data_IF_284820461268
#
_entry.id   IF_284820461268
#
_cell.length_a   1.000
_cell.length_b   1.000
_cell.length_c   1.000
_cell.angle_alpha   90.00
_cell.angle_beta   90.00
_cell.angle_gamma   90.00
#
_symmetry.space_group_name_H-M   'P 1'
#
loop_
_entity.id
_entity.type
_entity.pdbx_description
1 polymer ?
#
# COMPACT_ATOMS: atom_id res chain seq x y z
N UNK A 1 12.69 -13.49 47.71
CA UNK A 1 11.46 -14.51 46.98
C UNK A 1 11.87 -13.93 45.22
N UNK A 2 12.33 -15.01 44.95
CA UNK A 2 12.49 -14.46 43.51
C UNK A 2 10.86 -14.45 42.34
N UNK A 3 10.81 -14.02 42.05
CA UNK A 3 9.82 -13.68 40.81
C UNK A 3 10.24 -14.40 39.81
N UNK A 4 9.75 -15.51 39.03
CA UNK A 4 9.34 -15.97 37.44
C UNK A 4 8.87 -15.35 37.05
N UNK A 5 9.23 -14.57 36.03
CA UNK A 5 8.47 -14.01 35.04
C UNK A 5 7.61 -14.78 34.37
N UNK A 6 5.92 -15.16 34.60
CA UNK A 6 4.89 -15.77 33.35
C UNK A 6 5.38 -15.11 32.40
N UNK A 7 5.56 -15.88 31.00
CA UNK A 7 6.06 -15.74 29.79
C UNK A 7 4.51 -15.01 29.38
N UNK A 8 4.39 -14.51 27.74
CA UNK A 8 3.24 -13.79 27.61
C UNK A 8 2.58 -14.95 26.57
N UNK A 9 3.03 -16.07 26.97
CA UNK A 9 2.43 -17.44 25.79
C UNK A 9 2.14 -18.45 26.55
N UNK A 10 0.96 -18.18 27.00
CA UNK A 10 0.12 -19.43 27.77
C UNK A 10 0.15 -20.94 26.45
N UNK A 11 -0.52 -21.86 27.18
CA UNK A 11 -0.70 -23.04 26.21
C UNK A 11 -1.74 -22.95 25.26
N UNK A 12 -1.23 -22.91 24.14
CA UNK A 12 -1.94 -22.85 22.88
C UNK A 12 -2.70 -24.64 22.60
N UNK A 13 -3.95 -24.66 22.30
CA UNK A 13 -4.76 -25.89 21.90
C UNK A 13 -5.33 -25.54 20.04
N UNK A 14 -5.32 -27.27 19.60
CA UNK A 14 -5.80 -26.89 18.54
C UNK A 14 -7.60 -26.86 18.58
N UNK A 15 -8.20 -25.92 17.93
CA UNK A 15 -9.62 -26.24 17.99
C UNK A 15 -10.11 -26.26 16.31
N UNK A 16 -10.79 -27.39 16.11
CA UNK A 16 -11.63 -27.76 14.52
C UNK A 16 -13.36 -27.42 14.55
N UNK A 17 -13.31 -26.39 13.72
CA UNK A 17 -14.69 -26.26 12.98
C UNK A 17 -15.29 -26.68 12.28
N UNK A 18 -15.66 -28.14 11.70
CA UNK A 18 -15.27 -29.09 10.40
C UNK A 18 -13.94 -29.57 10.31
N UNK A 19 -13.82 -28.51 8.79
CA UNK A 19 -12.33 -28.75 7.92
C UNK A 19 -11.48 -27.54 8.71
N UNK A 20 -12.46 -26.54 9.35
CA UNK A 20 -11.53 -25.57 9.61
C UNK A 20 -10.62 -25.55 10.74
N UNK A 21 -9.36 -26.17 11.11
CA UNK A 21 -8.24 -26.05 11.91
C UNK A 21 -7.47 -24.57 12.42
N UNK A 22 -8.03 -24.56 13.66
CA UNK A 22 -7.30 -22.85 14.38
C UNK A 22 -6.94 -23.30 15.52
N UNK A 23 -5.84 -22.75 15.82
CA UNK A 23 -4.82 -22.17 17.09
C UNK A 23 -5.07 -21.45 17.82
N UNK A 24 -5.45 -21.72 19.04
CA UNK A 24 -5.93 -20.87 20.05
C UNK A 24 -5.64 -20.51 20.63
N UNK A 25 -5.09 -19.32 21.64
CA UNK A 25 -4.52 -19.18 23.26
C UNK A 25 -5.75 -19.42 24.14
N UNK A 26 -5.23 -20.34 25.38
CA UNK A 26 -6.17 -20.62 26.31
C UNK A 26 -6.10 -19.14 27.17
N UNK A 27 -5.65 -18.04 26.97
CA UNK A 27 -5.61 -17.17 27.88
C UNK A 27 -6.86 -15.80 26.73
N UNK A 28 -6.65 -15.72 25.80
CA UNK A 28 -7.84 -15.19 24.69
C UNK A 28 -8.88 -16.01 23.59
N UNK A 29 -9.37 -16.48 23.97
CA UNK A 29 -10.56 -17.64 23.31
C UNK A 29 -10.63 -16.79 22.13
N UNK A 30 -10.71 -15.74 21.54
CA UNK A 30 -11.27 -15.09 20.86
C UNK A 30 -9.67 -14.87 19.76
N UNK A 31 -8.65 -15.12 19.77
CA UNK A 31 -7.85 -14.80 19.21
C UNK A 31 -7.03 -15.69 18.59
N UNK A 32 -7.57 -16.13 17.57
CA UNK A 32 -6.46 -17.47 16.53
C UNK A 32 -5.25 -16.51 16.19
N UNK A 33 -4.40 -17.89 15.99
CA UNK A 33 -2.99 -17.47 16.15
C UNK A 33 -2.55 -17.68 14.84
N UNK A 34 -3.04 -19.01 14.60
CA UNK A 34 -2.80 -19.67 12.69
C UNK A 34 -4.30 -20.49 12.51
N UNK A 35 -4.78 -20.23 11.33
CA UNK A 35 -5.67 -21.21 10.96
C UNK A 35 -5.32 -21.70 9.61
N UNK A 36 -6.19 -22.55 9.07
CA UNK A 36 -5.97 -23.20 7.60
C UNK A 36 -7.32 -24.12 7.13
N UNK A 37 -7.45 -24.27 6.37
CA UNK A 37 -8.86 -24.75 6.23
C UNK A 37 -8.20 -26.85 5.91
N UNK A 38 -8.12 -27.73 6.19
CA UNK A 38 -7.84 -29.21 6.56
C UNK A 38 -8.41 -30.26 5.52
N UNK A 39 -8.04 -30.94 4.84
CA UNK A 39 -8.53 -32.01 4.88
C UNK A 39 -8.92 -33.19 5.90
N UNK A 40 -10.07 -34.07 5.88
CA UNK A 40 -10.32 -35.27 6.57
C UNK A 40 -8.95 -36.10 7.50
N UNK A 41 -8.16 -36.20 6.63
CA UNK A 41 -7.11 -36.85 6.85
C UNK A 41 -6.17 -36.09 7.64
N UNK A 42 -6.08 -34.93 7.95
CA UNK A 42 -5.32 -33.91 8.44
C UNK A 42 -5.92 -34.06 9.92
N UNK A 43 -7.58 -33.90 9.99
CA UNK A 43 -7.89 -34.03 11.17
C UNK A 43 -7.94 -35.73 12.06
N UNK A 44 -8.02 -36.57 11.11
CA UNK A 44 -8.06 -37.98 11.54
C UNK A 44 -6.15 -38.02 12.05
N UNK A 45 -5.26 -37.59 11.51
CA UNK A 45 -4.15 -37.47 11.99
C UNK A 45 -3.83 -36.89 13.23
N UNK A 46 -4.51 -35.90 13.30
CA UNK A 46 -3.90 -34.76 14.35
C UNK A 46 -4.70 -35.34 15.83
N UNK A 47 -6.04 -36.40 15.48
CA UNK A 47 -6.65 -37.19 16.80
C UNK A 47 -5.52 -38.14 16.88
N UNK A 48 -4.77 -38.99 16.14
CA UNK A 48 -4.35 -40.19 16.22
C UNK A 48 -3.13 -39.83 17.20
N UNK A 49 -2.34 -38.34 17.02
CA UNK A 49 -1.08 -38.19 17.70
C UNK A 49 -1.51 -37.41 19.01
N UNK A 50 -3.08 -36.64 18.70
CA UNK A 50 -3.28 -36.40 20.23
C UNK A 50 -3.83 -37.19 21.25
N UNK A 51 -5.05 -38.09 20.96
CA UNK A 51 -5.48 -38.77 22.03
C UNK A 51 -5.08 -40.03 21.77
N UNK A 52 -4.34 -40.89 21.20
CA UNK A 52 -3.86 -42.23 20.75
C UNK A 52 -2.16 -42.28 21.24
N UNK A 53 -1.58 -41.32 21.04
CA UNK A 53 -0.23 -40.87 21.13
C UNK A 53 0.31 -41.45 20.59
N UNK A 54 -0.29 -42.00 19.18
CA UNK A 54 0.56 -42.81 17.78
C UNK A 54 0.87 -41.51 16.42
N UNK A 55 1.46 -42.65 15.39
CA UNK A 55 1.28 -42.05 13.94
C UNK A 55 1.48 -42.84 12.66
N UNK A 56 0.00 -42.41 12.07
CA UNK A 56 -0.43 -43.64 10.75
C UNK A 56 0.51 -42.43 9.95
N UNK A 57 1.94 -43.30 9.79
CA UNK A 57 2.58 -42.59 8.30
C UNK A 57 1.76 -42.85 6.71
N UNK A 58 1.18 -43.81 6.54
CA UNK A 58 0.10 -43.93 5.28
C UNK A 58 -0.94 -42.76 5.25
N UNK A 59 -1.77 -42.17 6.52
CA UNK A 59 -2.56 -41.00 6.68
C UNK A 59 -1.21 -39.88 6.09
N UNK A 60 -0.40 -39.74 7.06
CA UNK A 60 0.68 -38.55 7.44
C UNK A 60 1.07 -38.17 5.35
N UNK A 61 1.51 -39.63 4.74
CA UNK A 61 1.84 -39.41 3.14
C UNK A 61 0.89 -38.59 2.12
N UNK A 62 -0.19 -38.66 2.48
CA UNK A 62 -1.61 -38.38 1.71
C UNK A 62 -1.73 -37.45 1.97
N UNK A 63 -1.33 -36.60 3.17
CA UNK A 63 -1.56 -34.96 3.79
C UNK A 63 -0.70 -34.28 2.44
N UNK A 64 -1.53 -33.46 2.06
CA UNK A 64 -0.40 -31.73 1.45
C UNK A 64 1.03 -31.26 2.19
N UNK A 65 1.54 -30.69 1.59
CA UNK A 65 2.93 -29.86 2.12
C UNK A 65 2.19 -29.03 3.01
N UNK A 66 1.61 -28.10 2.93
CA UNK A 66 0.98 -27.56 3.39
C UNK A 66 0.26 -27.76 5.13
N UNK A 67 -0.31 -28.83 5.09
CA UNK A 67 -0.82 -29.74 5.80
C UNK A 67 0.55 -29.92 7.15
N UNK A 68 1.32 -30.76 6.09
CA UNK A 68 2.36 -31.15 7.03
C UNK A 68 2.95 -30.31 7.68
N UNK A 69 3.51 -29.01 7.02
CA UNK A 69 3.48 -28.12 8.14
C UNK A 69 3.05 -27.52 8.75
N UNK A 70 1.67 -26.92 8.69
CA UNK A 70 0.79 -26.32 9.23
C UNK A 70 1.10 -27.85 10.60
N UNK A 71 0.81 -29.11 10.71
CA UNK A 71 0.89 -29.70 11.54
C UNK A 71 2.44 -29.58 12.69
N UNK A 72 3.18 -29.85 12.14
CA UNK A 72 3.84 -29.29 12.74
C UNK A 72 4.73 -28.54 13.45
N UNK A 73 3.73 -26.85 13.05
CA UNK A 73 3.65 -25.73 13.50
C UNK A 73 2.94 -26.06 14.76
N UNK A 74 1.94 -26.59 14.64
CA UNK A 74 0.68 -26.79 15.94
C UNK A 74 0.90 -27.83 17.09
N UNK A 75 2.04 -29.06 16.24
CA UNK A 75 2.13 -30.00 17.30
C UNK A 75 3.14 -29.04 18.07
N UNK A 76 4.26 -28.78 17.99
CA UNK A 76 5.23 -27.56 18.03
C UNK A 76 4.75 -26.69 19.44
N UNK A 77 3.45 -25.80 19.06
CA UNK A 77 2.89 -24.57 19.47
C UNK A 77 1.84 -25.56 20.99
N UNK A 78 1.66 -25.96 20.56
CA UNK A 78 0.60 -26.89 21.38
C UNK A 78 1.37 -27.97 22.65
N UNK A 79 2.44 -27.83 22.51
CA UNK A 79 3.37 -28.63 23.26
C UNK A 79 2.93 -30.42 23.10
N UNK A 80 2.72 -30.82 21.99
CA UNK A 80 2.41 -32.45 21.95
C UNK A 80 3.79 -32.67 20.83
N UNK A 81 4.17 -33.75 21.45
CA UNK A 81 5.16 -34.70 21.35
C UNK A 81 5.09 -36.10 20.16
N UNK A 82 5.24 -36.16 19.59
CA UNK A 82 5.30 -37.64 19.01
C UNK A 82 6.79 -37.68 17.87
N UNK A 83 7.57 -38.59 18.02
CA UNK A 83 8.67 -38.73 17.71
C UNK A 83 8.63 -39.40 16.19
N UNK A 84 7.81 -39.69 15.74
CA UNK A 84 7.49 -40.34 14.47
C UNK A 84 6.84 -39.89 13.64
N UNK A 85 5.85 -38.83 13.75
CA UNK A 85 5.60 -37.70 13.01
C UNK A 85 6.85 -36.70 12.80
N UNK A 86 7.45 -36.35 13.97
CA UNK A 86 8.86 -35.51 13.88
C UNK A 86 9.47 -36.41 12.91
N UNK A 87 10.23 -37.75 12.94
CA UNK A 87 10.84 -37.98 12.00
C UNK A 87 10.27 -38.19 11.23
N UNK A 88 9.11 -38.25 10.16
CA UNK A 88 8.48 -38.77 9.22
C UNK A 88 8.39 -37.12 8.54
N UNK A 89 8.54 -35.99 9.76
CA UNK A 89 8.74 -34.80 9.00
C UNK A 89 9.76 -33.89 8.70
N UNK A 90 10.40 -34.23 9.64
CA UNK A 90 12.22 -33.92 9.13
C UNK A 90 12.45 -35.19 8.04
N UNK A 91 12.11 -36.16 7.47
CA UNK A 91 12.27 -37.28 6.20
C UNK A 91 11.88 -36.48 4.90
N UNK A 92 10.88 -35.79 5.26
CA UNK A 92 10.19 -34.88 4.06
C UNK A 92 11.39 -33.74 3.62
N UNK A 93 11.60 -32.81 4.41
CA UNK A 93 12.66 -32.04 3.80
C UNK A 93 14.61 -32.02 3.87
N UNK A 94 14.56 -33.07 5.03
CA UNK A 94 15.98 -33.13 5.31
C UNK A 94 16.81 -34.40 4.42
N UNK A 95 15.64 -35.11 3.92
CA UNK A 95 15.62 -35.83 2.95
C UNK A 95 16.46 -35.68 1.44
N UNK A 96 15.95 -34.53 0.91
CA UNK A 96 16.05 -33.91 -0.19
C UNK A 96 17.32 -33.41 -0.37
N UNK A 97 17.81 -32.71 1.19
CA UNK A 97 18.99 -32.68 1.24
C UNK A 97 20.68 -33.25 1.09
N UNK A 98 19.79 -34.34 1.99
CA UNK A 98 20.78 -35.44 2.20
C UNK A 98 21.15 -36.55 1.11
N UNK A 99 19.78 -36.77 0.60
CA UNK A 99 20.08 -37.36 -1.05
C UNK A 99 21.32 -36.79 -2.28
N UNK A 100 20.40 -35.32 -2.23
CA UNK A 100 21.13 -34.28 -2.23
C UNK A 100 23.12 -35.10 -2.43
N UNK A 101 23.28 -34.99 -1.29
CA UNK A 101 24.64 -34.87 -0.65
C UNK A 101 25.08 -36.15 -1.21
N UNK A 102 24.26 -37.24 -1.12
CA UNK A 102 24.25 -38.58 -1.39
C UNK A 102 24.76 -38.80 -2.71
N UNK A 103 23.72 -38.35 -3.82
CA UNK A 103 23.75 -38.54 -4.91
C UNK A 103 25.23 -37.64 -6.17
N UNK A 104 24.92 -36.56 -4.91
CA UNK A 104 26.69 -35.39 -5.38
C UNK A 104 28.12 -36.25 -4.83
N UNK A 105 27.93 -36.86 -3.82
CA UNK A 105 28.88 -38.14 -3.41
C UNK A 105 29.51 -39.25 -4.39
N UNK A 106 28.19 -40.21 -5.09
CA UNK A 106 28.12 -40.98 -5.60
C UNK A 106 28.58 -40.49 -6.79
N UNK A 107 28.29 -39.48 -7.97
CA UNK A 107 28.63 -38.73 -9.23
C UNK A 107 30.38 -38.51 -8.36
N UNK A 108 30.76 -38.23 -7.55
CA UNK A 108 32.23 -37.83 -7.25
C UNK A 108 32.91 -38.87 -7.29
N UNK A 109 32.56 -39.77 -6.67
CA UNK A 109 32.99 -41.07 -6.81
C UNK A 109 33.03 -42.05 -7.78
N UNK A 110 32.06 -41.29 -9.05
CA UNK A 110 32.59 -41.90 -10.68
C UNK A 110 31.52 -42.85 -11.03
N UNK A 111 30.25 -42.86 -9.67
CA UNK A 111 28.24 -43.20 -10.52
C UNK A 111 28.11 -42.37 -11.23
N UNK A 112 28.26 -42.57 -12.57
CA UNK A 112 27.95 -41.39 -13.72
C UNK A 112 25.83 -42.35 -14.53
N UNK A 113 25.39 -43.33 -13.40
CA UNK A 113 24.51 -43.62 -14.09
C UNK A 113 23.16 -42.40 -14.19
N UNK A 114 22.50 -42.80 -15.68
CA UNK A 114 21.61 -41.44 -15.86
C UNK A 114 20.19 -41.29 -14.66
N UNK A 115 20.14 -42.23 -14.14
CA UNK A 115 19.09 -42.51 -13.38
C UNK A 115 19.49 -41.16 -12.23
N UNK A 116 20.57 -41.60 -11.55
CA UNK A 116 20.84 -40.53 -9.82
C UNK A 116 20.76 -39.06 -11.19
N UNK A 117 21.55 -38.38 -11.70
CA UNK A 117 21.41 -37.21 -12.53
C UNK A 117 20.02 -36.84 -12.71
N UNK A 118 18.93 -37.72 -13.03
CA UNK A 118 17.63 -37.41 -13.46
C UNK A 118 16.79 -37.58 -11.78
N UNK A 119 17.43 -37.84 -10.79
CA UNK A 119 16.99 -37.84 -9.48
C UNK A 119 17.06 -36.73 -8.66
N UNK A 120 18.77 -36.34 -9.02
CA UNK A 120 18.85 -35.29 -8.29
C UNK A 120 18.28 -33.84 -9.51
N UNK A 121 18.02 -33.82 -10.42
CA UNK A 121 17.31 -32.94 -10.91
C UNK A 121 15.65 -32.72 -10.56
N UNK A 122 14.95 -33.76 -9.94
CA UNK A 122 13.62 -33.57 -9.61
C UNK A 122 13.82 -33.27 -7.95
N UNK A 123 14.74 -33.42 -7.44
CA UNK A 123 14.94 -32.65 -5.66
C UNK A 123 15.26 -31.71 -5.82
N UNK A 124 16.45 -30.88 -6.68
CA UNK A 124 16.74 -29.85 -6.94
C UNK A 124 15.18 -28.59 -7.31
N UNK A 125 14.41 -29.45 -8.42
CA UNK A 125 13.17 -28.67 -9.03
C UNK A 125 12.09 -28.54 -7.53
N UNK A 126 12.31 -29.41 -6.78
CA UNK A 126 11.40 -29.03 -5.57
C UNK A 126 11.84 -28.01 -4.65
N UNK A 127 13.14 -28.12 -4.74
CA UNK A 127 14.27 -26.84 -3.74
C UNK A 127 14.31 -25.69 -4.13
N UNK A 128 14.16 -25.59 -5.44
CA UNK A 128 14.38 -24.48 -6.14
C UNK A 128 13.43 -24.37 -7.36
N UNK A 129 12.52 -23.46 -7.02
CA UNK A 129 11.20 -23.48 -8.28
C UNK A 129 11.67 -22.26 -8.54
N UNK A 130 10.95 -21.63 -10.06
CA UNK A 130 11.29 -20.60 -10.72
C UNK A 130 11.06 -19.25 -9.98
N UNK A 131 11.91 -18.41 -9.91
CA UNK A 131 11.05 -16.94 -8.85
C UNK A 131 11.85 -15.81 -9.93
N UNK A 132 11.29 -14.76 -9.63
CA UNK A 132 11.80 -13.47 -9.80
C UNK A 132 11.91 -12.44 -8.59
N UNK A 133 13.22 -12.09 -8.48
CA UNK A 133 13.17 -10.99 -7.11
C UNK A 133 13.13 -9.48 -7.92
N UNK A 134 13.01 -8.19 -7.77
CA UNK A 134 13.32 -7.52 -7.53
C UNK A 134 14.58 -6.76 -7.28
N UNK A 135 15.49 -6.63 -7.97
CA UNK A 135 16.68 -6.03 -7.72
C UNK A 135 16.62 -4.66 -6.99
N UNK A 136 16.46 -3.55 -8.16
CA UNK A 136 16.23 -2.14 -7.71
C UNK A 136 15.45 -1.80 -9.02
N UNK A 137 15.08 -0.78 -8.66
CA UNK A 137 14.14 0.00 -9.13
C UNK A 137 14.82 1.77 -9.12
N UNK A 138 15.04 2.85 -10.73
CA UNK A 138 15.26 3.91 -10.22
C UNK A 138 14.06 4.60 -11.74
N UNK A 139 13.48 5.58 -11.40
CA UNK A 139 12.38 6.40 -11.88
C UNK A 139 12.67 7.76 -11.14
N UNK A 140 12.03 8.51 -12.10
CA UNK A 140 11.33 9.86 -11.77
C UNK A 140 10.69 10.41 -10.83
N UNK A 141 9.99 10.79 -10.19
CA UNK A 141 8.59 11.19 -9.64
C UNK A 141 8.45 11.96 -10.39
N UNK A 142 7.08 11.44 -11.19
CA UNK A 142 6.54 12.12 -12.08
C UNK A 142 5.09 12.38 -12.76
N UNK A 143 4.47 11.79 -11.35
CA UNK A 143 2.93 11.54 -11.42
C UNK A 143 2.12 12.48 -10.71
N UNK A 144 1.27 13.16 -11.49
CA UNK A 144 0.55 14.18 -10.83
C UNK A 144 -0.69 13.85 -9.79
N UNK A 145 -0.60 14.56 -8.68
CA UNK A 145 -1.56 14.64 -7.55
C UNK A 145 -2.86 15.29 -7.77
N UNK A 146 -3.20 16.48 -7.94
CA UNK A 146 -4.26 16.85 -9.08
C UNK A 146 -4.32 17.09 -10.86
N UNK A 147 -5.28 16.30 -11.05
CA UNK A 147 -5.74 16.46 -12.44
C UNK A 147 -7.05 16.27 -12.74
N UNK A 148 -7.42 16.87 -14.21
CA UNK A 148 -8.53 16.98 -14.90
C UNK A 148 -9.01 14.98 -14.87
N UNK A 149 -8.17 14.35 -15.11
CA UNK A 149 -8.42 13.04 -15.62
C UNK A 149 -9.12 12.12 -14.19
N UNK A 150 -8.23 12.46 -12.59
CA UNK A 150 -9.15 11.98 -11.73
C UNK A 150 -10.25 12.81 -11.23
N UNK A 151 -10.67 14.14 -12.01
CA UNK A 151 -11.98 14.60 -11.50
C UNK A 151 -11.75 16.03 -10.15
N UNK A 152 -10.16 15.77 -9.43
CA UNK A 152 -10.03 16.84 -8.24
C UNK A 152 -9.37 17.91 -8.51
N UNK A 153 -9.76 18.31 -9.73
CA UNK A 153 -9.27 19.53 -10.08
C UNK A 153 -9.98 21.27 -9.85
N UNK A 154 -11.04 20.55 -9.92
CA UNK A 154 -12.29 21.67 -9.61
C UNK A 154 -12.80 21.73 -8.54
N UNK A 155 -13.46 23.22 -8.18
CA UNK A 155 -14.33 24.23 -6.70
C UNK A 155 -14.68 24.89 -7.39
N UNK A 156 -15.65 25.51 -5.90
CA UNK A 156 -16.29 26.64 -6.56
C UNK A 156 -16.36 28.40 -5.73
N UNK A 157 -16.57 29.04 -6.09
CA UNK A 157 -16.45 30.03 -4.87
C UNK A 157 -17.75 31.18 -5.03
N UNK A 158 -18.02 31.43 -4.23
CA UNK A 158 -19.28 32.42 -4.02
C UNK A 158 -18.63 33.83 -3.79
N UNK A 159 -18.55 34.60 -4.40
CA UNK A 159 -18.25 35.69 -3.91
C UNK A 159 -19.37 36.86 -3.67
N UNK A 160 -19.33 37.13 -2.55
CA UNK A 160 -20.30 39.05 -2.55
C UNK A 160 -19.85 39.72 -3.43
N UNK A 161 -21.47 40.37 -3.89
CA UNK A 161 -20.82 41.66 -4.51
C UNK A 161 -21.78 42.64 -4.90
N UNK A 162 -21.56 43.93 -4.13
CA UNK A 162 -23.04 44.96 -3.75
C UNK A 162 -24.38 43.93 -2.98
N UNK A 163 -25.58 43.77 -3.59
CA UNK A 163 -26.22 42.85 -3.04
C UNK A 163 -26.59 41.79 -3.13
N UNK A 164 -26.09 41.39 -3.90
CA UNK A 164 -25.91 39.67 -4.23
C UNK A 164 -24.55 38.89 -4.08
N UNK A 165 -24.96 37.69 -4.80
CA UNK A 165 -22.87 37.13 -5.14
C UNK A 165 -23.10 36.66 -6.83
N UNK A 166 -21.80 36.51 -6.81
CA UNK A 166 -21.65 35.63 -7.97
C UNK A 166 -20.67 34.66 -7.51
N UNK A 167 -20.72 33.21 -8.54
CA UNK A 167 -20.20 32.14 -8.69
C UNK A 167 -19.41 31.92 -9.94
N UNK A 168 -17.80 31.69 -9.22
CA UNK A 168 -16.90 31.57 -9.87
C UNK A 168 -16.62 30.04 -9.91
N UNK A 169 -16.11 29.52 -11.07
CA UNK A 169 -15.94 27.72 -10.50
C UNK A 169 -14.54 28.13 -10.89
N UNK A 170 -13.76 27.47 -10.17
CA UNK A 170 -11.95 27.45 -10.31
C UNK A 170 -11.51 25.80 -10.88
N UNK A 171 -11.06 26.33 -12.00
CA UNK A 171 -9.88 24.65 -12.16
C UNK A 171 -8.60 24.93 -11.75
N UNK A 172 -8.04 23.84 -11.23
CA UNK A 172 -6.50 23.89 -10.93
C UNK A 172 -6.14 22.83 -12.14
N UNK A 173 -4.77 23.58 -12.38
CA UNK A 173 -3.94 22.92 -13.35
C UNK A 173 -3.24 21.19 -13.26
N UNK A 174 -3.66 20.65 -14.43
CA UNK A 174 -2.90 19.34 -14.05
C UNK A 174 -1.42 19.30 -13.54
N UNK A 175 -0.70 18.63 -12.11
CA UNK A 175 0.33 19.29 -11.24
C UNK A 175 0.46 18.27 -9.82
N UNK A 176 1.70 18.73 -9.54
CA UNK A 176 1.84 18.11 -7.42
C UNK A 176 1.84 19.18 -6.87
N UNK A 177 1.43 19.55 -5.94
CA UNK A 177 1.10 20.62 -5.48
C UNK A 177 1.39 20.62 -4.20
N UNK A 178 1.85 21.59 -3.10
CA UNK A 178 1.88 22.15 -1.74
C UNK A 178 0.62 22.73 -1.32
N UNK A 179 0.32 23.02 0.35
CA UNK A 179 -0.41 24.04 0.14
C UNK A 179 -0.20 25.40 0.06
N UNK A 180 1.01 25.57 0.28
CA UNK A 180 1.49 26.86 -0.15
C UNK A 180 1.59 27.20 -1.98
N UNK A 181 1.18 26.48 -2.42
CA UNK A 181 0.90 26.27 -4.35
C UNK A 181 -0.38 26.62 -4.65
N UNK A 182 -1.39 25.94 -3.57
CA UNK A 182 -2.68 26.43 -3.99
C UNK A 182 -3.36 27.33 -3.40
N UNK A 183 -2.58 27.75 -2.39
CA UNK A 183 -2.62 29.76 -1.72
C UNK A 183 -2.58 30.48 -2.45
N UNK A 184 -0.87 30.44 -3.48
CA UNK A 184 -0.61 30.90 -4.04
C UNK A 184 -1.03 31.16 -5.58
N UNK A 185 -2.62 30.04 -5.90
CA UNK A 185 -2.73 29.47 -7.39
C UNK A 185 -4.06 30.57 -6.89
N UNK A 186 -4.35 30.50 -5.81
CA UNK A 186 -5.59 31.41 -5.31
C UNK A 186 -5.30 32.87 -5.50
N UNK A 187 -4.40 33.29 -5.05
CA UNK A 187 -4.26 34.48 -4.77
C UNK A 187 -3.76 35.03 -6.40
N UNK A 188 -3.17 34.55 -7.15
CA UNK A 188 -2.81 34.26 -8.77
C UNK A 188 -4.46 34.71 -9.67
N UNK A 189 -5.40 33.71 -9.32
CA UNK A 189 -6.45 33.56 -9.38
C UNK A 189 -7.49 35.09 -9.14
N UNK A 190 -7.15 35.35 -8.07
CA UNK A 190 -7.90 36.24 -7.24
C UNK A 190 -7.33 37.81 -7.88
N UNK A 191 -5.95 37.67 -8.59
CA UNK A 191 -5.64 39.12 -9.57
C UNK A 191 -5.86 39.03 -10.57
N UNK A 192 -6.06 38.05 -11.19
CA UNK A 192 -6.85 37.64 -12.50
C UNK A 192 -8.38 38.32 -12.69
N UNK A 193 -8.82 37.92 -11.62
CA UNK A 193 -10.29 38.37 -11.52
C UNK A 193 -10.54 39.87 -10.75
N UNK A 194 -9.58 40.43 -10.26
CA UNK A 194 -10.03 41.64 -9.42
C UNK A 194 -9.95 41.60 -8.34
N UNK A 195 -10.11 40.69 -7.76
CA UNK A 195 -10.47 39.95 -6.21
C UNK A 195 -9.62 39.96 -4.83
N UNK A 196 -9.23 41.59 -5.05
CA UNK A 196 -7.76 41.47 -3.88
C UNK A 196 -7.55 43.17 -4.27
N UNK A 197 -7.51 43.83 -3.29
CA UNK A 197 -6.71 44.82 -2.62
C UNK A 197 -5.57 44.95 -2.71
N UNK A 198 -4.66 46.36 -2.93
CA UNK A 198 -3.05 46.66 -3.05
C UNK A 198 -3.27 48.01 -1.65
N UNK A 199 -2.33 47.78 -1.29
CA UNK A 199 -1.84 48.52 0.03
C UNK A 199 -1.23 50.03 -0.78
N UNK A 200 -1.87 50.84 -0.41
CA UNK A 200 -1.47 52.26 -1.04
C UNK A 200 -0.59 52.72 -0.96
N UNK A 201 0.50 52.31 -0.13
CA UNK A 201 1.61 52.84 0.93
C UNK A 201 2.77 51.70 0.51
N UNK A 202 2.42 50.41 0.36
CA UNK A 202 3.39 49.06 -0.02
C UNK A 202 3.17 48.31 -0.86
N UNK A 203 2.20 48.91 -1.71
CA UNK A 203 2.15 48.22 -2.64
C UNK A 203 1.69 46.58 -2.99
N UNK A 204 1.68 46.15 -1.57
CA UNK A 204 1.39 44.64 -1.08
C UNK A 204 -0.51 44.22 -1.38
N UNK A 205 -0.28 43.17 -1.80
CA UNK A 205 -1.97 42.66 -1.81
C UNK A 205 -2.51 42.29 -0.64
N UNK A 206 -3.98 42.24 -0.43
CA UNK A 206 -4.86 41.71 0.39
C UNK A 206 -5.74 40.80 -0.50
N UNK A 207 -5.61 39.81 0.16
CA UNK A 207 -6.58 38.35 -0.31
C UNK A 207 -7.82 38.52 0.85
N UNK A 208 -9.15 38.01 0.02
CA UNK A 208 -10.15 37.87 0.85
C UNK A 208 -10.61 36.31 0.92
N UNK A 209 -9.55 35.58 0.71
CA UNK A 209 -9.63 34.17 0.82
C UNK A 209 -8.18 33.52 1.01
N UNK A 210 -7.62 32.31 1.49
CA UNK A 210 -6.39 31.46 2.01
C UNK A 210 -6.47 30.42 2.21
N UNK A 211 -5.49 29.74 1.93
CA UNK A 211 -5.72 28.06 2.51
C UNK A 211 -3.97 28.37 2.93
N UNK A 212 -4.40 27.22 3.71
CA UNK A 212 -3.05 26.84 4.57
C UNK A 212 -2.93 25.71 5.40
N UNK A 213 -1.76 24.81 5.33
CA UNK A 213 -1.77 23.50 6.20
C UNK A 213 -1.48 23.88 7.75
N UNK A 214 -2.47 23.30 8.76
CA UNK A 214 -2.15 23.20 10.10
C UNK A 214 -1.54 21.97 10.62
N UNK A 215 -0.24 22.32 11.38
CA UNK A 215 0.16 20.87 11.41
C UNK A 215 0.07 20.62 12.58
N UNK A 216 -0.50 21.18 13.32
CA UNK A 216 -1.06 21.00 15.02
C UNK A 216 -2.11 20.69 15.04
N UNK A 217 -3.07 20.49 14.12
CA UNK A 217 -4.41 19.80 13.64
C UNK A 217 -4.29 18.68 12.96
N UNK A 218 -3.05 18.15 11.88
CA UNK A 218 -3.01 17.83 10.41
C UNK A 218 -4.10 17.99 9.71
N UNK A 219 -4.92 19.22 9.66
CA UNK A 219 -5.37 19.72 9.04
C UNK A 219 -5.57 21.03 7.60
N UNK A 220 -6.38 20.94 6.91
CA UNK A 220 -6.07 22.40 6.47
C UNK A 220 -7.09 23.32 6.55
N UNK A 221 -6.92 24.52 6.79
CA UNK A 221 -7.77 25.75 6.82
C UNK A 221 -7.50 26.50 5.89
N UNK A 222 -8.85 26.75 5.83
CA UNK A 222 -9.38 27.85 4.97
C UNK A 222 -9.60 29.28 5.65
N UNK A 223 -9.31 30.48 5.10
CA UNK A 223 -9.77 31.50 5.76
C UNK A 223 -10.04 32.78 4.88
N UNK A 224 -11.62 32.37 5.38
CA UNK A 224 -12.00 33.94 4.25
C UNK A 224 -12.11 35.46 5.56
N UNK A 225 -12.07 36.34 4.50
CA UNK A 225 -12.42 37.89 4.87
C UNK A 225 -13.64 38.59 4.21
N UNK A 226 -14.45 39.25 5.41
CA UNK A 226 -15.14 40.36 4.96
C UNK A 226 -14.58 41.14 3.37
N UNK A 227 -15.29 40.88 2.21
CA UNK A 227 -15.28 41.53 1.03
C UNK A 227 -15.80 43.12 1.44
N UNK A 228 -15.01 43.44 1.96
CA UNK A 228 -15.42 45.20 2.47
C UNK A 228 -14.21 45.78 2.00
N UNK A 229 -14.40 47.51 1.93
CA UNK A 229 -13.13 48.66 1.71
C UNK A 229 -12.55 48.16 3.37
N UNK A 230 -11.44 48.40 2.98
CA UNK A 230 -9.97 47.93 4.06
C UNK A 230 -9.16 49.17 3.91
N UNK A 231 -9.32 49.68 5.35
CA UNK A 231 -8.63 51.13 5.20
C UNK A 231 -6.82 50.88 5.04
N UNK A 232 -6.63 52.01 4.09
CA UNK A 232 -4.89 52.01 3.77
C UNK A 232 -4.75 50.98 2.02
N UNK A 233 -5.89 50.51 2.30
CA UNK A 233 -5.92 49.56 0.85
C UNK A 233 -7.14 49.99 -0.52
N UNK A 234 -7.05 50.06 -1.47
CA UNK A 234 -7.31 50.53 -2.95
C UNK A 234 -7.66 49.38 -3.69
N UNK A 235 -8.91 49.38 -4.16
CA UNK A 235 -9.56 47.98 -4.78
C UNK A 235 -8.82 47.85 -6.68
N UNK A 236 -8.54 47.17 -6.89
CA UNK A 236 -8.15 46.82 -8.48
C UNK A 236 -9.55 47.89 -9.50
N UNK A 237 -8.57 48.10 -10.26
CA UNK A 237 -9.73 48.37 -11.30
C UNK A 237 -10.70 47.04 -12.05
N UNK A 238 -11.30 47.59 -12.30
CA UNK A 238 -12.58 46.39 -12.45
C UNK A 238 -13.36 45.59 -10.96
N UNK A 239 -13.10 45.80 -10.45
CA UNK A 239 -13.17 44.91 -9.21
C UNK A 239 -15.06 44.93 -9.09
N UNK A 240 -15.30 43.64 -8.46
CA UNK A 240 -16.74 43.92 -8.50
C UNK A 240 -16.87 44.99 -7.41
N UNK A 241 -17.95 45.14 -7.41
CA UNK A 241 -18.43 45.88 -6.40
C UNK A 241 -18.51 45.54 -4.62
N UNK A 242 -18.15 46.16 -3.68
CA UNK A 242 -17.88 45.53 -2.31
C UNK A 242 -19.43 45.22 -1.82
N UNK A 243 -19.41 44.05 -0.67
CA UNK A 243 -20.51 43.90 -0.09
C UNK A 243 -21.60 44.86 0.49
N UNK A 244 -22.26 45.55 0.41
CA UNK A 244 -22.83 46.06 1.46
C UNK A 244 -23.49 46.19 2.78
N UNK A 245 -23.15 44.54 2.53
CA UNK A 245 -23.57 44.29 4.09
C UNK A 245 -22.07 43.72 4.74
N UNK A 246 -21.04 43.23 3.44
CA UNK A 246 -19.84 42.88 4.33
C UNK A 246 -19.27 41.50 4.12
N UNK A 247 -20.26 40.92 3.64
CA UNK A 247 -20.25 39.19 3.81
C UNK A 247 -18.92 38.98 3.01
N UNK A 248 -18.48 37.35 3.57
CA UNK A 248 -17.15 36.69 3.19
C UNK A 248 -17.67 35.81 2.07
N UNK A 249 -16.81 35.44 1.33
CA UNK A 249 -16.74 34.68 0.11
C UNK A 249 -17.09 33.29 0.73
N UNK A 250 -17.69 32.54 0.05
CA UNK A 250 -17.53 30.79 0.39
C UNK A 250 -16.74 30.39 -0.60
N UNK A 251 -16.21 29.17 0.14
CA UNK A 251 -15.76 28.23 -0.84
C UNK A 251 -16.81 27.24 -1.39
N UNK A 252 -17.06 26.57 -1.75
CA UNK A 252 -17.91 25.69 -2.36
C UNK A 252 -17.48 24.02 -2.74
N UNK A 253 -17.40 23.05 -2.44
CA UNK A 253 -16.72 21.90 -2.66
C UNK A 253 -18.01 20.86 -3.55
N UNK A 254 -17.53 20.94 -4.52
CA UNK A 254 -18.97 20.31 -5.33
C UNK A 254 -18.66 18.84 -5.24
N UNK A 255 -17.49 18.17 -4.78
CA UNK A 255 -17.57 16.61 -4.81
C UNK A 255 -17.11 15.85 -3.83
N UNK A 256 -17.16 14.79 -3.99
CA UNK A 256 -16.98 13.78 -2.69
C UNK A 256 -16.40 12.54 -3.22
N UNK A 257 -15.66 11.93 -2.21
CA UNK A 257 -14.90 10.69 -2.72
C UNK A 257 -13.98 10.60 -2.67
N UNK A 258 -12.88 9.69 -2.73
CA UNK A 258 -11.33 9.16 -2.29
C UNK A 258 -10.57 10.01 -3.15
N UNK A 259 -10.88 10.57 -4.49
CA UNK A 259 -10.09 10.75 -5.37
C UNK A 259 -10.69 12.49 -5.87
N UNK A 260 -11.27 13.01 -4.99
CA UNK A 260 -12.23 14.36 -5.43
C UNK A 260 -10.84 15.18 -4.36
N UNK A 261 -11.68 16.58 -5.16
CA UNK A 261 -11.04 17.57 -4.33
C UNK A 261 -11.24 18.25 -3.08
N UNK A 262 -12.34 17.36 -2.65
CA UNK A 262 -12.97 17.55 -1.35
C UNK A 262 -11.82 16.60 -0.24
N UNK A 263 -11.02 15.21 -1.11
CA UNK A 263 -9.87 14.75 -0.26
C UNK A 263 -9.03 15.24 -0.61
N UNK A 264 -8.53 16.62 -1.38
CA UNK A 264 -7.08 16.59 -1.26
C UNK A 264 -7.27 17.70 -0.66
N UNK A 265 -8.43 17.93 0.18
CA UNK A 265 -8.76 19.25 0.86
C UNK A 265 -8.86 19.09 2.03
N UNK A 266 -9.39 17.93 2.58
CA UNK A 266 -10.05 17.59 3.37
C UNK A 266 -11.51 17.87 4.09
N UNK A 267 -12.35 18.82 2.95
CA UNK A 267 -13.39 19.11 3.35
C UNK A 267 -14.59 18.27 2.61
N UNK A 268 -15.83 18.35 3.33
CA UNK A 268 -16.55 17.63 3.08
C UNK A 268 -17.24 18.27 2.20
N UNK A 269 -18.63 17.53 1.20
CA UNK A 269 -19.56 18.21 -0.14
C UNK A 269 -20.51 19.45 0.79
N UNK A 270 -20.40 20.64 0.26
CA UNK A 270 -20.70 21.69 1.02
C UNK A 270 -20.06 22.98 0.81
N UNK A 271 -20.96 23.94 1.51
CA UNK A 271 -20.40 25.24 1.08
C UNK A 271 -19.96 25.74 2.55
N UNK A 272 -18.93 26.24 2.69
CA UNK A 272 -18.33 27.11 3.69
C UNK A 272 -17.81 28.31 3.64
N UNK A 273 -18.54 29.28 4.35
CA UNK A 273 -19.34 29.06 5.19
C UNK A 273 -20.69 28.54 4.82
N UNK A 274 -21.39 28.10 5.72
CA UNK A 274 -22.46 27.20 5.26
C UNK A 274 -23.78 28.29 5.26
N UNK A 275 -23.81 29.41 5.83
CA UNK A 275 -24.56 30.73 5.52
C UNK A 275 -23.80 31.97 5.28
N UNK A 276 -23.97 33.05 4.37
CA UNK A 276 -23.27 34.39 4.54
C UNK A 276 -23.45 34.46 5.88
N UNK A 277 -21.75 35.50 6.10
CA UNK A 277 -21.41 35.72 7.48
C UNK A 277 -20.65 36.93 7.05
N UNK A 278 -20.95 38.33 7.98
CA UNK A 278 -20.22 39.44 7.96
C UNK A 278 -18.70 39.61 8.81
N UNK A 279 -18.60 38.66 9.06
CA UNK A 279 -17.35 37.92 10.18
C UNK A 279 -16.42 37.20 9.11
N UNK A 280 -15.35 37.29 10.04
CA UNK A 280 -13.75 36.53 9.41
C UNK A 280 -14.37 35.28 10.32
N UNK A 281 -14.23 34.05 8.95
CA UNK A 281 -14.37 32.78 8.74
C UNK A 281 -13.25 32.13 8.52
N UNK A 282 -13.28 30.81 9.48
CA UNK A 282 -12.32 30.03 9.58
C UNK A 282 -12.50 28.49 9.72
N UNK A 283 -12.41 27.68 8.90
CA UNK A 283 -12.92 26.69 8.96
C UNK A 283 -12.03 25.64 8.54
N UNK A 284 -11.52 24.23 9.24
CA UNK A 284 -10.92 23.38 9.21
C UNK A 284 -11.15 21.82 8.29
N UNK A 285 -10.62 21.14 8.33
CA UNK A 285 -10.94 20.57 7.56
C UNK A 285 -11.48 19.60 8.73
N UNK A 286 -12.78 18.94 7.78
CA UNK A 286 -13.85 17.47 8.51
C UNK A 286 -13.66 16.74 8.05
N UNK A 287 -12.45 16.25 6.88
CA UNK A 287 -12.09 15.07 6.42
C UNK A 287 -10.61 14.67 6.30
N UNK A 288 -9.80 13.35 6.63
CA UNK A 288 -8.35 13.66 6.42
C UNK A 288 -7.94 14.05 4.99
N UNK A 289 -7.02 14.93 5.25
CA UNK A 289 -6.55 15.94 4.30
C UNK A 289 -5.41 14.52 3.56
N UNK A 290 -6.08 14.61 1.97
CA UNK A 290 -4.69 13.93 1.38
C UNK A 290 -4.29 14.59 -0.24
N UNK A 291 -3.18 15.16 -0.05
CA UNK A 291 -2.63 16.54 -1.10
C UNK A 291 -2.34 15.34 -2.04
N UNK A 292 -1.21 14.41 -1.86
CA UNK A 292 -1.04 13.83 -3.11
C UNK A 292 -1.15 12.29 -2.63
N UNK A 293 -2.65 11.91 -3.08
CA UNK A 293 -3.10 10.37 -3.34
C UNK A 293 -2.46 9.56 -3.20
N UNK A 294 -1.58 9.32 -4.07
CA UNK A 294 -0.63 8.20 -4.59
C UNK A 294 0.50 7.85 -3.44
N UNK A 295 0.24 7.61 -2.50
CA UNK A 295 0.94 6.68 -0.78
C UNK A 295 2.17 6.15 -1.18
N UNK A 296 2.00 4.92 -2.19
CA UNK A 296 2.93 3.88 -2.60
C UNK A 296 2.58 3.80 -3.79
N UNK A 297 3.68 3.13 -4.54
CA UNK A 297 3.64 2.81 -5.85
C UNK A 297 3.65 0.84 -5.66
N UNK A 298 2.95 0.44 -6.22
CA UNK A 298 2.98 -1.22 -6.41
C UNK A 298 3.34 -1.75 -7.83
N UNK A 299 4.21 -2.66 -7.89
CA UNK A 299 5.43 -3.23 -8.96
C UNK A 299 4.12 -4.09 -8.89
N UNK A 300 4.04 -4.42 -10.45
CA UNK A 300 3.23 -5.80 -10.61
C UNK A 300 4.05 -6.13 -12.05
N UNK A 301 4.00 -7.51 -11.71
CA UNK A 301 4.93 -8.53 -13.47
C UNK A 301 3.95 -9.35 -13.15
N UNK A 302 3.69 -9.86 -14.62
CA UNK A 302 2.95 -10.86 -15.09
C UNK A 302 3.21 -12.42 -14.56
N UNK A 303 2.80 -13.27 -14.80
CA UNK A 303 3.00 -14.77 -14.39
C UNK A 303 3.84 -15.01 -12.78
N UNK A 304 3.35 -14.09 -12.06
CA UNK A 304 3.57 -14.21 -10.35
C UNK A 304 2.54 -15.06 -10.14
N UNK A 305 3.04 -16.12 -9.00
CA UNK A 305 2.17 -16.50 -8.22
C UNK A 305 2.24 -16.16 -7.02
N UNK A 306 1.12 -15.72 -6.62
CA UNK A 306 1.23 -16.07 -5.20
C UNK A 306 -0.55 -16.50 -4.27
N UNK A 307 -0.37 -17.32 -4.18
CA UNK A 307 -1.55 -18.42 -3.63
C UNK A 307 -2.11 -17.58 -2.61
N UNK A 308 -1.50 -16.81 -1.53
CA UNK A 308 -1.89 -16.59 -0.57
C UNK A 308 -2.73 -14.68 -0.81
N UNK A 309 -2.61 -14.02 -1.78
CA UNK A 309 -3.05 -12.79 -2.45
C UNK A 309 -3.88 -12.64 -3.17
N UNK A 310 -4.72 -11.99 -2.98
CA UNK A 310 -6.18 -11.50 -3.90
C UNK A 310 -5.48 -11.33 -4.95
N UNK A 311 -4.42 -10.32 -5.45
CA UNK A 311 -3.81 -10.14 -6.82
C UNK A 311 -2.09 -11.21 -6.37
N UNK A 312 -2.34 -12.06 -7.58
CA UNK A 312 -0.92 -12.34 -8.15
C UNK A 312 0.10 -12.00 -8.14
N UNK A 313 -0.39 -11.06 -9.06
CA UNK A 313 0.64 -10.20 -9.93
C UNK A 313 1.93 -8.89 -8.85
N UNK A 314 1.76 -8.79 -7.52
CA UNK A 314 2.27 -8.26 -6.52
C UNK A 314 3.86 -8.25 -6.73
N UNK A 315 5.24 -7.80 -6.92
CA UNK A 315 6.22 -8.21 -6.97
C UNK A 315 6.95 -7.29 -5.63
N UNK A 316 6.38 -5.97 -5.40
CA UNK A 316 7.04 -5.39 -4.11
C UNK A 316 5.94 -4.23 -4.22
N UNK A 317 6.40 -3.51 -3.50
CA UNK A 317 5.85 -2.00 -3.08
C UNK A 317 7.10 -0.64 -2.56
N UNK A 318 6.89 0.28 -3.23
CA UNK A 318 7.59 1.31 -2.86
C UNK A 318 7.11 2.80 -2.55
N UNK A 319 7.73 3.92 -1.50
CA UNK A 319 6.75 4.88 -1.55
C UNK A 319 8.13 6.36 -2.09
N UNK A 320 7.64 6.93 -2.34
CA UNK A 320 8.87 8.06 -3.22
C UNK A 320 9.81 8.65 -1.90
N UNK A 321 9.70 7.74 -0.95
CA UNK A 321 10.64 7.74 0.10
C UNK A 321 11.63 9.63 0.47
N UNK A 322 10.29 10.62 0.36
CA UNK A 322 11.01 12.01 0.70
C UNK A 322 11.22 12.77 -0.96
N UNK A 323 11.22 11.84 -1.50
CA UNK A 323 11.97 12.28 -2.75
C UNK A 323 10.84 13.50 -3.51
N UNK A 324 10.90 14.75 -3.94
CA UNK A 324 10.18 15.34 -4.22
C UNK A 324 9.68 15.36 -5.67
N UNK A 325 9.28 15.67 -6.45
CA UNK A 325 8.35 15.72 -8.00
C UNK A 325 9.70 16.39 -8.28
N UNK A 326 9.69 15.50 -9.81
CA UNK A 326 11.10 15.50 -10.83
C UNK A 326 12.48 15.18 -10.37
N UNK A 327 12.56 14.49 -8.62
CA UNK A 327 13.34 13.80 -8.12
C UNK A 327 13.65 12.85 -8.47
N UNK A 328 14.42 11.81 -8.50
CA UNK A 328 15.21 10.50 -9.13
C UNK A 328 14.60 9.48 -7.18
N UNK A 329 13.50 8.96 -7.50
CA UNK A 329 13.15 7.52 -6.73
C UNK A 329 14.19 6.16 -6.82
N UNK A 330 14.79 5.85 -6.15
CA UNK A 330 15.89 4.39 -6.33
C UNK A 330 15.52 3.51 -5.18
N UNK A 331 14.85 2.67 -5.18
CA UNK A 331 14.74 1.62 -3.81
C UNK A 331 15.15 0.72 -4.30
N UNK A 332 15.83 -0.19 -3.79
CA UNK A 332 16.99 -1.54 -3.34
C UNK A 332 16.88 -2.32 -2.66
N UNK A 333 16.46 -3.87 -2.69
CA UNK A 333 16.76 -4.35 -1.48
C UNK A 333 18.10 -5.00 -0.61
N UNK A 334 18.15 -3.71 0.18
CA UNK A 334 19.42 -3.88 0.76
C UNK A 334 19.65 -5.00 1.53
N UNK A 335 18.84 -5.80 1.93
CA UNK A 335 19.10 -6.84 3.10
C UNK A 335 18.46 -8.38 2.72
N UNK A 336 18.20 -8.60 1.25
CA UNK A 336 17.50 -9.74 1.10
C UNK A 336 16.94 -9.46 -0.33
N UNK A 337 16.92 -10.31 -1.39
CA UNK A 337 15.85 -10.57 -2.58
C UNK A 337 14.95 -11.83 -1.72
N UNK A 338 13.47 -11.34 -2.00
CA UNK A 338 12.46 -11.87 -2.00
C UNK A 338 12.51 -12.23 -3.44
N UNK A 339 12.50 -14.30 -3.23
CA UNK A 339 11.83 -14.14 -4.96
C UNK A 339 10.47 -14.63 -4.99
N UNK A 340 9.35 -14.46 -5.73
CA UNK A 340 8.12 -14.50 -5.44
C UNK A 340 8.53 -15.69 -6.62
N UNK A 341 7.58 -16.96 -6.90
CA UNK A 341 7.41 -17.94 -7.44
C UNK A 341 6.62 -17.33 -8.75
N UNK A 342 7.16 -17.64 -9.74
CA UNK A 342 6.62 -17.39 -11.45
C UNK A 342 6.18 -18.46 -11.96
N UNK A 343 4.70 -18.55 -12.95
CA UNK A 343 4.29 -19.92 -13.21
C UNK A 343 3.86 -19.75 -14.52
N UNK A 344 4.03 -20.56 -15.43
CA UNK A 344 3.88 -20.74 -17.22
C UNK A 344 5.58 -20.86 -17.64
N UNK A 345 5.52 -20.71 -18.80
CA UNK A 345 6.26 -19.85 -20.03
C UNK A 345 6.19 -19.20 -20.72
N UNK A 346 7.16 -17.93 -20.45
CA UNK A 346 6.85 -16.94 -20.95
C UNK A 346 7.38 -16.26 -22.01
N UNK A 347 7.19 -16.12 -23.06
CA UNK A 347 8.35 -15.20 -23.92
C UNK A 347 8.40 -13.40 -23.38
N UNK A 348 7.59 -12.83 -22.76
CA UNK A 348 7.58 -11.73 -22.68
C UNK A 348 7.00 -11.55 -21.14
N UNK A 349 7.28 -10.31 -20.19
CA UNK A 349 7.59 -10.06 -18.85
C UNK A 349 6.48 -8.69 -19.03
N UNK A 350 5.58 -8.11 -18.75
CA UNK A 350 5.12 -7.50 -18.43
C UNK A 350 4.94 -6.49 -16.85
N UNK A 351 5.80 -5.36 -16.98
CA UNK A 351 6.09 -4.77 -15.58
C UNK A 351 5.23 -3.58 -15.32
N UNK A 352 4.15 -3.46 -14.66
CA UNK A 352 3.30 -2.69 -14.33
C UNK A 352 3.93 -1.94 -13.17
N UNK A 353 3.15 -0.42 -13.61
CA UNK A 353 3.34 -0.11 -11.67
C UNK A 353 1.53 0.84 -11.40
N UNK A 354 1.08 0.72 -10.15
CA UNK A 354 -0.37 1.22 -10.06
C UNK A 354 0.12 1.46 -8.46
N UNK A 355 -1.02 2.54 -8.35
CA UNK A 355 -1.00 3.42 -6.93
C UNK A 355 -1.70 2.06 -5.81
N UNK A 356 -1.73 2.63 -4.80
CA UNK A 356 -2.08 2.32 -3.70
C UNK A 356 -3.74 1.66 -3.51
N UNK A 357 -4.46 1.66 -4.79
CA UNK A 357 -5.81 1.20 -5.49
C UNK A 357 -5.51 0.12 -6.57
N UNK A 358 -4.56 -0.05 -6.77
CA UNK A 358 -3.97 -1.08 -8.40
C UNK A 358 -4.36 -0.33 -9.03
N UNK A 359 -4.98 0.87 -9.39
CA UNK A 359 -5.11 1.76 -10.61
C UNK A 359 -3.49 1.84 -11.52
N UNK A 360 -3.51 1.71 -12.79
CA UNK A 360 -2.56 1.98 -13.40
C UNK A 360 -1.80 3.51 -12.80
N UNK A 361 -0.49 3.70 -12.50
CA UNK A 361 0.42 4.79 -12.24
C UNK A 361 0.46 5.58 -13.78
N UNK A 362 -0.25 7.01 -13.62
CA UNK A 362 0.38 7.70 -14.76
C UNK A 362 1.65 8.26 -14.49
N UNK A 363 2.57 8.01 -15.18
CA UNK A 363 3.94 8.22 -15.36
C UNK A 363 4.13 9.14 -16.20
N UNK A 364 4.40 10.42 -15.96
CA UNK A 364 4.87 11.72 -17.29
C UNK A 364 6.14 11.47 -17.91
N UNK A 365 6.96 10.70 -16.96
CA UNK A 365 8.83 10.74 -17.30
C UNK A 365 8.92 9.26 -17.61
N UNK A 366 9.07 8.63 -18.89
CA UNK A 366 9.35 7.43 -19.27
C UNK A 366 10.77 6.56 -18.52
N UNK A 367 11.36 7.67 -18.62
CA UNK A 367 13.01 7.53 -18.05
C UNK A 367 13.07 6.79 -16.87
N UNK A 368 13.10 5.17 -16.43
CA UNK A 368 12.95 4.11 -15.74
C UNK A 368 13.92 2.97 -16.12
N UNK A 369 14.88 2.57 -14.73
CA UNK A 369 15.15 1.25 -14.83
C UNK A 369 14.97 0.22 -13.85
N UNK A 370 14.18 -0.79 -14.81
CA UNK A 370 13.74 -1.81 -13.25
C UNK A 370 14.96 -3.35 -14.00
N UNK A 371 16.12 -3.25 -12.47
CA UNK A 371 16.59 -4.66 -12.62
C UNK A 371 15.44 -5.85 -12.04
N UNK A 372 15.62 -6.59 -12.38
CA UNK A 372 14.75 -7.80 -12.35
C UNK A 372 15.86 -8.92 -11.99
N UNK A 373 15.53 -9.91 -10.81
CA UNK A 373 16.46 -11.02 -10.61
C UNK A 373 15.88 -12.14 -11.07
N UNK A 374 15.93 -13.06 -12.09
CA UNK A 374 15.67 -14.18 -12.35
C UNK A 374 16.42 -15.31 -11.91
N UNK A 375 15.63 -16.63 -11.15
CA UNK A 375 16.12 -17.56 -10.62
C UNK A 375 15.43 -18.65 -11.32
N UNK A 376 16.27 -19.16 -12.33
CA UNK A 376 15.84 -20.34 -12.93
C UNK A 376 15.88 -21.83 -12.07
N UNK A 377 14.74 -22.44 -12.62
CA UNK A 377 15.04 -23.58 -12.11
C UNK A 377 16.18 -24.61 -12.48
N UNK A 378 16.69 -25.01 -11.42
CA UNK A 378 18.21 -25.63 -11.66
C UNK A 378 17.96 -26.93 -12.41
N UNK A 379 17.07 -27.46 -12.66
CA UNK A 379 16.80 -28.35 -14.09
C UNK A 379 17.22 -27.66 -15.56
N UNK A 380 16.69 -26.36 -15.64
CA UNK A 380 16.89 -25.61 -16.89
C UNK A 380 18.36 -25.42 -17.30
N UNK A 381 19.26 -25.23 -15.70
CA UNK A 381 20.56 -24.85 -16.33
C UNK A 381 21.31 -26.33 -16.28
N UNK A 382 21.08 -27.59 -16.37
CA UNK A 382 21.88 -28.74 -16.24
C UNK A 382 22.03 -29.56 -17.44
N UNK A 383 21.03 -29.21 -18.44
CA UNK A 383 21.29 -29.21 -19.62
C UNK A 383 22.41 -28.87 -20.80
N UNK A 384 23.01 -28.51 -20.34
CA UNK A 384 24.57 -27.70 -20.75
C UNK A 384 26.31 -28.58 -20.39
#
# INVERSE_FOLDING_TARGET
MSKRFKSPNGPFHMHFDGLHAQIKSKHAKTRTVRSLLVSHLFVELWRIIEDDKSFDKTIFNQLSESERDFMAYALKRCKIESREFEKAYNLSIGHHIDRLTMIQSAIKIGNDAPELKTEMKQILDKLYDKGIGLGSISMYYSWMAITAERGNNKFRIIWPTGTTTQTFTITIPDGTYEMSDLNNYLQWWSIQNNLYLTNSTTGANYYFISVAANPSSYDIQFTMQPYKAVSGYASASGALAFSTSGYTPQIQIIDSGTNSFSSIVGLSQGTYPPAQQATLYSVLSDLVPQIDPVSSVIVGVSNLQNPLASNNQVLHSFTSAGVGFGGLITTSQGQGISYCPMQGTTNELLVSFYDDRMLPLKITDPNLCVRLLIRPKKSDIMDF
#
